data_IF_650042641744
#
_entry.id   IF_650042641744
#
_cell.length_a   1.000
_cell.length_b   1.000
_cell.length_c   1.000
_cell.angle_alpha   90.00
_cell.angle_beta   90.00
_cell.angle_gamma   90.00
#
_symmetry.space_group_name_H-M   'P 1'
#
loop_
_entity.id
_entity.type
_entity.pdbx_description
1 polymer ?
#
# COMPACT_ATOMS: atom_id res chain seq x y z
N UNK A 1 8.29 3.16 -13.53
CA UNK A 1 7.31 4.27 -13.87
C UNK A 1 8.51 5.88 -13.79
N UNK A 2 8.74 6.37 -14.61
CA UNK A 2 9.61 7.72 -14.79
C UNK A 2 9.02 8.87 -14.46
N UNK A 3 9.62 10.47 -14.19
CA UNK A 3 8.95 11.54 -13.55
C UNK A 3 8.41 11.90 -14.94
N UNK A 4 9.40 11.72 -16.47
CA UNK A 4 8.46 12.24 -17.51
C UNK A 4 6.97 11.79 -17.98
N UNK A 5 6.72 10.33 -17.38
CA UNK A 5 5.72 9.82 -17.70
C UNK A 5 4.57 10.39 -16.93
N UNK A 6 5.14 10.45 -15.29
CA UNK A 6 3.97 10.77 -14.06
C UNK A 6 3.65 12.37 -14.67
N UNK A 7 4.49 13.14 -15.09
CA UNK A 7 4.18 14.59 -15.31
C UNK A 7 3.66 14.84 -16.68
N UNK A 8 3.29 14.17 -17.82
CA UNK A 8 2.65 13.88 -18.79
C UNK A 8 1.20 13.37 -18.52
N UNK A 9 1.38 12.14 -17.59
CA UNK A 9 0.01 11.76 -17.36
C UNK A 9 -0.72 13.01 -16.80
N UNK A 10 -0.47 13.22 -15.82
CA UNK A 10 -1.14 13.81 -14.41
C UNK A 10 -1.47 15.44 -15.38
N UNK A 11 -0.85 15.90 -16.53
CA UNK A 11 -1.36 17.02 -17.13
C UNK A 11 -2.47 16.48 -17.98
N UNK A 12 -2.66 15.25 -18.49
CA UNK A 12 -3.50 14.83 -19.16
C UNK A 12 -5.21 14.74 -18.69
N UNK A 13 -4.35 13.92 -17.02
CA UNK A 13 -5.56 13.59 -16.20
C UNK A 13 -6.65 15.28 -15.52
N UNK A 14 -5.44 16.00 -15.03
CA UNK A 14 -5.99 17.50 -15.26
C UNK A 14 -7.11 17.85 -16.65
N UNK A 15 -6.39 17.87 -17.66
CA UNK A 15 -7.03 18.19 -18.81
C UNK A 15 -8.53 17.37 -18.98
N UNK A 16 -8.75 16.07 -18.52
CA UNK A 16 -9.31 15.51 -18.80
C UNK A 16 -10.89 15.00 -17.85
N UNK A 17 -10.43 15.64 -16.52
CA UNK A 17 -11.11 15.02 -15.27
C UNK A 17 -11.50 13.74 -15.02
N UNK A 18 -10.04 13.26 -14.94
CA UNK A 18 -9.94 11.54 -14.63
C UNK A 18 -8.62 11.29 -13.57
N UNK A 19 -8.99 10.26 -12.42
CA UNK A 19 -8.55 9.67 -11.88
C UNK A 19 -7.08 9.13 -12.48
N UNK A 20 -5.99 9.31 -11.80
CA UNK A 20 -4.28 8.28 -11.99
C UNK A 20 -4.26 7.70 -10.58
N UNK A 21 -4.32 6.23 -11.64
CA UNK A 21 -3.68 5.34 -10.26
C UNK A 21 -1.77 5.49 -10.77
N UNK A 22 -1.16 4.95 -9.27
CA UNK A 22 0.38 5.11 -9.70
C UNK A 22 0.89 3.50 -9.12
N UNK A 23 1.25 2.79 -9.71
CA UNK A 23 2.63 1.93 -9.31
C UNK A 23 4.35 2.38 -9.24
N UNK A 24 4.78 2.99 -8.26
CA UNK A 24 6.24 4.14 -8.44
C UNK A 24 7.22 2.73 -8.93
N UNK A 25 7.93 3.79 -8.98
CA UNK A 25 9.75 2.85 -9.47
C UNK A 25 10.39 2.08 -8.21
N UNK A 26 9.94 0.37 -8.14
CA UNK A 26 10.32 -0.03 -7.13
C UNK A 26 11.91 -0.11 -7.29
N UNK A 27 12.71 0.15 -8.26
CA UNK A 27 14.00 0.13 -8.21
C UNK A 27 14.78 0.88 -8.42
N UNK A 28 13.98 2.33 -8.22
CA UNK A 28 14.74 3.43 -7.79
C UNK A 28 15.91 4.06 -8.84
N UNK A 29 15.12 3.47 -10.22
CA UNK A 29 16.27 3.72 -11.42
C UNK A 29 15.72 5.23 -11.97
N UNK A 30 14.80 5.48 -11.76
CA UNK A 30 14.82 6.89 -12.23
C UNK A 30 14.56 7.83 -11.25
N UNK A 31 15.30 7.71 -9.88
CA UNK A 31 15.41 8.48 -8.95
C UNK A 31 14.83 7.66 -7.78
N UNK A 32 14.83 8.43 -6.39
CA UNK A 32 13.84 7.93 -5.04
C UNK A 32 12.68 8.70 -4.91
N UNK A 33 11.97 7.98 -3.69
CA UNK A 33 10.26 8.75 -3.86
C UNK A 33 10.21 9.92 -3.98
N UNK A 34 10.85 10.86 -3.35
CA UNK A 34 10.99 12.35 -3.42
C UNK A 34 11.36 13.04 -4.77
N UNK A 35 11.64 12.14 -5.92
CA UNK A 35 11.70 12.31 -7.09
C UNK A 35 10.67 12.56 -7.68
N UNK A 36 9.85 11.16 -7.44
CA UNK A 36 8.52 11.11 -7.78
C UNK A 36 7.31 11.60 -7.14
N UNK A 37 7.56 12.30 -5.46
CA UNK A 37 7.09 13.25 -5.39
C UNK A 37 7.13 14.54 -6.06
N UNK A 38 7.89 14.74 -5.96
CA UNK A 38 8.22 16.02 -7.12
C UNK A 38 7.80 15.86 -8.22
N UNK A 39 7.51 14.99 -9.47
CA UNK A 39 6.96 14.95 -10.44
C UNK A 39 5.42 15.07 -10.43
N UNK A 40 4.81 14.32 -8.91
CA UNK A 40 3.62 14.59 -8.81
C UNK A 40 3.10 15.77 -9.05
N UNK A 41 4.00 16.86 -8.14
CA UNK A 41 4.23 18.49 -8.07
C UNK A 41 3.00 18.87 -7.77
N UNK A 42 2.05 18.04 -6.55
CA UNK A 42 1.03 18.52 -5.73
C UNK A 42 -0.66 18.27 -6.27
N UNK A 43 -0.32 17.71 -7.80
CA UNK A 43 -1.73 17.32 -8.19
C UNK A 43 -2.05 15.89 -8.14
N UNK A 44 -3.85 15.93 -7.84
CA UNK A 44 -4.15 14.62 -7.09
C UNK A 44 -3.65 13.27 -8.11
N UNK A 45 -3.07 12.48 -7.30
CA UNK A 45 -2.94 11.04 -7.20
C UNK A 45 -3.25 9.76 -6.76
N UNK A 46 -3.83 8.67 -7.08
CA UNK A 46 -4.01 7.43 -6.26
C UNK A 46 -2.77 6.51 -6.20
N UNK A 47 -2.29 6.51 -4.79
CA UNK A 47 -0.97 6.05 -4.97
C UNK A 47 -1.47 4.21 -4.51
N UNK A 48 -1.31 3.50 -5.55
CA UNK A 48 -1.90 2.11 -5.05
C UNK A 48 -0.62 0.99 -4.22
N UNK A 49 -1.35 -0.05 -3.64
CA UNK A 49 -0.89 -0.84 -2.44
C UNK A 49 0.61 0.18 -2.06
N UNK A 50 0.34 1.08 -1.15
CA UNK A 50 1.04 2.34 -0.85
C UNK A 50 2.01 1.96 0.34
N UNK A 51 1.97 0.57 0.74
CA UNK A 51 2.71 0.11 1.65
C UNK A 51 4.57 -0.31 1.10
N UNK A 52 3.97 -0.79 -0.09
CA UNK A 52 5.23 -1.07 -1.45
C UNK A 52 5.41 -2.69 -1.30
N UNK A 53 4.83 -3.98 -0.69
CA UNK A 53 5.12 -5.49 -0.87
C UNK A 53 4.32 -4.91 -2.77
N UNK A 54 2.97 -4.99 -2.40
CA UNK A 54 2.52 -5.02 -3.86
C UNK A 54 3.50 -3.98 -5.18
N UNK A 55 3.97 -3.10 -5.00
CA UNK A 55 5.15 -2.30 -5.57
C UNK A 55 5.29 -1.47 -5.51
N UNK A 56 6.36 -0.55 -5.88
CA UNK A 56 6.96 0.84 -5.42
C UNK A 56 8.31 1.23 -4.91
N UNK A 57 8.53 2.40 -4.74
CA UNK A 57 10.09 2.82 -4.49
C UNK A 57 10.35 1.94 -3.11
N UNK A 58 11.51 0.93 -2.71
CA UNK A 58 11.72 0.23 -1.85
C UNK A 58 13.27 1.18 -1.25
N UNK A 59 13.21 1.41 0.20
CA UNK A 59 12.15 0.52 0.80
C UNK A 59 11.04 1.62 1.53
N UNK A 60 10.23 2.75 0.82
CA UNK A 60 10.32 4.09 1.41
C UNK A 60 8.96 4.66 0.73
N UNK A 61 8.24 3.91 -0.39
CA UNK A 61 7.04 4.46 -0.96
C UNK A 61 5.88 4.37 0.05
N UNK A 62 5.88 4.02 1.31
CA UNK A 62 4.82 4.14 2.59
C UNK A 62 4.56 6.17 2.69
N UNK A 63 5.85 6.29 2.34
CA UNK A 63 5.88 8.22 3.12
C UNK A 63 4.88 8.86 2.28
N UNK A 64 4.67 8.23 0.58
CA UNK A 64 2.90 8.73 0.19
C UNK A 64 1.91 9.07 0.89
N UNK A 65 1.38 8.39 1.87
CA UNK A 65 0.66 8.16 2.46
C UNK A 65 0.68 9.61 3.51
N UNK A 66 1.76 9.66 3.85
CA UNK A 66 1.75 11.18 4.33
C UNK A 66 1.69 12.79 3.39
N UNK A 67 1.50 13.06 2.33
CA UNK A 67 1.29 13.86 0.77
C UNK A 67 0.02 14.24 1.06
N UNK A 68 -0.41 15.10 1.34
CA UNK A 68 -1.85 15.92 1.10
C UNK A 68 -2.88 15.22 -0.07
N UNK A 69 -2.12 15.78 -1.23
CA UNK A 69 -2.34 15.30 -2.95
C UNK A 69 -2.59 14.03 -3.02
N UNK A 70 -2.15 12.73 -2.16
CA UNK A 70 -2.05 11.40 -2.07
C UNK A 70 -3.08 11.06 -1.69
N UNK A 71 -4.36 10.06 -2.63
CA UNK A 71 -5.10 9.03 -2.02
C UNK A 71 -4.65 7.80 -1.93
N UNK A 72 -4.04 7.13 -0.49
CA UNK A 72 -2.91 6.02 -0.30
C UNK A 72 -3.86 4.83 -0.52
N UNK A 73 -3.84 3.87 -0.89
CA UNK A 73 -4.26 2.53 -1.14
C UNK A 73 -3.74 1.28 -0.53
N UNK A 74 -4.43 0.50 -0.16
CA UNK A 74 -3.52 -1.14 0.31
C UNK A 74 -4.13 -1.95 -0.87
N UNK A 75 -3.18 -2.92 -0.88
CA UNK A 75 -3.93 -4.45 -1.57
C UNK A 75 -4.10 -5.50 -0.35
N UNK A 76 -5.04 -6.14 -0.54
CA UNK A 76 -5.43 -7.04 -0.01
C UNK A 76 -4.71 -8.12 1.04
N UNK A 77 -3.76 -8.96 0.06
CA UNK A 77 -2.96 -10.03 0.92
C UNK A 77 -2.07 -9.64 2.03
N UNK A 78 -1.65 -8.25 2.40
CA UNK A 78 -0.76 -7.42 3.31
C UNK A 78 -1.92 -7.72 4.15
N UNK A 79 -3.05 -7.79 4.65
CA UNK A 79 -3.84 -7.32 5.13
C UNK A 79 -4.52 -8.43 6.31
N UNK A 80 -4.60 -8.49 7.41
CA UNK A 80 -3.78 -7.95 8.22
C UNK A 80 -2.08 -8.96 8.10
N UNK A 81 -1.20 -8.23 8.86
CA UNK A 81 0.29 -8.80 9.22
C UNK A 81 -0.11 -9.93 10.12
N UNK A 82 0.28 -11.09 9.56
CA UNK A 82 0.12 -12.40 10.07
C UNK A 82 1.36 -13.01 10.12
N UNK A 83 1.41 -14.21 11.26
CA UNK A 83 2.65 -15.27 10.80
C UNK A 83 3.43 -15.93 9.52
N UNK A 84 2.25 -15.83 8.27
CA UNK A 84 2.81 -16.34 7.60
C UNK A 84 2.97 -15.53 6.55
N UNK A 85 2.67 -14.12 6.57
CA UNK A 85 2.63 -13.11 5.46
C UNK A 85 4.03 -12.88 5.26
N UNK A 86 4.95 -12.32 5.70
CA UNK A 86 6.73 -12.85 5.27
C UNK A 86 6.68 -13.59 4.63
N UNK A 87 6.51 -14.87 4.57
CA UNK A 87 6.87 -16.18 3.73
C UNK A 87 6.38 -16.36 2.61
N UNK A 88 4.83 -16.22 2.47
CA UNK A 88 4.07 -15.92 1.64
C UNK A 88 4.67 -14.98 0.39
N UNK A 89 4.86 -13.70 0.95
CA UNK A 89 5.12 -12.71 0.07
C UNK A 89 6.47 -12.89 -0.74
N UNK A 90 7.27 -13.50 0.12
CA UNK A 90 8.47 -13.59 -0.39
C UNK A 90 8.65 -14.35 -1.55
N UNK A 91 8.20 -16.03 -1.03
CA UNK A 91 7.91 -17.08 -2.00
C UNK A 91 7.08 -16.30 -3.55
N UNK A 92 5.70 -15.66 -3.57
CA UNK A 92 5.08 -15.03 -4.15
C UNK A 92 5.66 -14.02 -5.23
N UNK A 93 7.23 -13.40 -4.64
CA UNK A 93 7.56 -12.03 -5.05
C UNK A 93 8.39 -12.75 -6.36
N UNK A 94 8.90 -13.88 -5.45
CA UNK A 94 10.19 -14.46 -6.68
C UNK A 94 9.63 -15.57 -7.37
N UNK A 95 8.79 -16.09 -7.42
CA UNK A 95 7.75 -16.57 -8.07
C UNK A 95 7.29 -15.57 -9.55
N UNK A 96 6.24 -14.18 -9.08
CA UNK A 96 5.88 -13.71 -10.26
C UNK A 96 6.91 -13.01 -10.70
N UNK A 97 8.38 -13.07 -10.57
CA UNK A 97 9.61 -11.87 -10.65
C UNK A 97 10.50 -13.46 -11.42
N UNK A 98 10.38 -14.13 -11.01
CA UNK A 98 10.70 -15.37 -11.44
C UNK A 98 12.23 -15.44 -11.37
N UNK A 99 12.54 -14.78 -9.93
CA UNK A 99 13.82 -14.88 -9.15
C UNK A 99 14.58 -16.40 -8.65
N UNK A 100 15.64 -16.36 -8.54
CA UNK A 100 16.34 -17.49 -8.13
C UNK A 100 16.52 -17.49 -7.10
N UNK A 101 16.72 -18.10 -5.80
CA UNK A 101 16.97 -17.93 -4.46
C UNK A 101 18.65 -18.22 -4.46
N UNK A 102 19.07 -18.81 -5.64
CA UNK A 102 20.74 -19.50 -5.52
C UNK A 102 21.11 -17.63 -5.92
N UNK A 103 20.70 -16.76 -6.45
CA UNK A 103 21.24 -15.21 -7.39
C UNK A 103 21.25 -14.42 -5.91
N UNK A 104 22.09 -13.75 -5.32
CA UNK A 104 22.39 -13.10 -4.42
C UNK A 104 21.31 -11.58 -4.36
N UNK A 105 21.39 -11.15 -5.65
CA UNK A 105 20.73 -9.89 -6.11
C UNK A 105 19.30 -9.95 -6.33
N UNK A 106 19.08 -11.34 -6.53
CA UNK A 106 17.84 -11.64 -6.68
C UNK A 106 16.89 -11.73 -5.38
N UNK A 107 17.88 -12.61 -4.48
CA UNK A 107 17.08 -12.40 -2.87
C UNK A 107 17.50 -11.01 -2.70
N UNK A 108 18.29 -10.03 -2.31
CA UNK A 108 18.42 -8.61 -2.19
C UNK A 108 17.25 -7.95 -2.78
N UNK A 109 16.67 -7.97 -3.90
CA UNK A 109 15.79 -7.36 -4.94
C UNK A 109 14.53 -7.88 -4.21
N UNK A 110 14.45 -9.42 -3.64
CA UNK A 110 13.34 -9.89 -2.88
C UNK A 110 13.08 -8.88 -1.55
N UNK A 111 13.86 -9.44 -0.80
CA UNK A 111 13.76 -8.99 0.85
C UNK A 111 13.81 -7.27 1.03
N UNK A 112 14.04 -6.57 -0.50
CA UNK A 112 14.35 -4.90 -0.65
C UNK A 112 12.61 -4.77 -0.50
N UNK A 113 11.99 -5.12 -1.03
CA UNK A 113 10.60 -5.18 -1.11
C UNK A 113 9.61 -5.64 -0.54
N UNK A 114 9.57 -6.92 -0.03
CA UNK A 114 8.72 -7.23 1.39
C UNK A 114 9.04 -7.47 2.64
N UNK A 115 8.91 -6.47 3.33
CA UNK A 115 9.73 -5.74 4.67
C UNK A 115 8.76 -6.19 5.63
N UNK A 116 8.98 -7.06 7.13
CA UNK A 116 7.49 -7.09 8.07
C UNK A 116 7.55 -5.65 8.46
N UNK A 117 8.02 -4.61 8.30
CA UNK A 117 8.28 -3.21 9.12
C UNK A 117 7.07 -2.56 8.26
N UNK A 118 7.59 -2.52 7.51
CA UNK A 118 6.16 -1.42 6.53
C UNK A 118 4.97 -2.55 6.33
N UNK A 119 4.73 -3.35 6.51
CA UNK A 119 3.32 -4.45 6.66
C UNK A 119 3.01 -4.35 7.67
N UNK A 120 4.12 -4.54 8.75
CA UNK A 120 3.38 -3.98 9.92
C UNK A 120 2.80 -2.48 10.42
N UNK A 121 3.03 -1.55 10.03
CA UNK A 121 2.79 -0.02 9.86
C UNK A 121 1.72 0.28 9.18
N UNK A 122 1.55 -0.64 7.98
CA UNK A 122 0.17 -0.33 7.19
C UNK A 122 -0.79 -0.82 7.95
N UNK A 123 -0.89 -1.90 9.21
CA UNK A 123 -2.00 -2.21 9.93
C UNK A 123 -2.42 -0.95 10.78
N UNK A 124 -1.33 -0.64 11.27
CA UNK A 124 -1.30 1.02 12.22
C UNK A 124 -1.89 2.39 11.53
N UNK A 125 -1.53 2.63 10.22
CA UNK A 125 -1.62 3.94 9.68
C UNK A 125 -3.39 3.30 8.66
N UNK A 126 -3.77 2.43 8.40
CA UNK A 126 -5.50 1.98 8.32
C UNK A 126 -6.19 2.27 9.89
N UNK A 127 -5.59 2.07 11.12
CA UNK A 127 -6.64 2.28 11.87
C UNK A 127 -6.10 3.47 12.36
N UNK A 128 -5.13 4.42 12.43
CA UNK A 128 -5.30 5.97 12.28
C UNK A 128 -5.64 6.63 11.05
N UNK A 129 -6.43 6.02 10.17
CA UNK A 129 -6.75 6.75 9.01
C UNK A 129 -6.03 7.34 7.95
N UNK A 130 -4.67 7.03 7.82
CA UNK A 130 -3.67 7.49 7.09
C UNK A 130 -3.93 6.58 5.40
N UNK A 131 -4.29 5.46 5.59
CA UNK A 131 -4.37 4.54 4.36
C UNK A 131 -5.74 4.88 4.27
N UNK A 132 -6.32 5.21 3.02
CA UNK A 132 -7.80 5.88 3.22
C UNK A 132 -8.76 4.64 2.11
N UNK A 133 -7.89 3.56 1.56
CA UNK A 133 -8.49 2.15 0.63
C UNK A 133 -8.11 0.73 0.77
N UNK A 134 -8.98 0.02 0.77
CA UNK A 134 -8.02 -1.23 0.50
C UNK A 134 -9.34 -1.90 -0.84
N UNK A 135 -8.36 -2.28 -1.61
CA UNK A 135 -8.75 -3.28 -2.49
C UNK A 135 -7.83 -4.31 -2.88
N UNK A 136 -8.40 -5.17 -4.11
CA UNK A 136 -7.77 -6.54 -3.91
C UNK A 136 -6.55 -6.54 -4.19
N UNK A 137 -6.31 -6.39 -6.14
CA UNK A 137 -4.80 -6.39 -6.51
C UNK A 137 -5.40 -7.83 -7.61
N UNK A 138 -6.48 -8.26 -7.66
CA UNK A 138 -7.55 -9.08 -8.42
C UNK A 138 -5.84 -9.93 -9.23
N UNK A 139 -5.61 -11.57 -8.21
CA UNK A 139 -4.64 -12.23 -9.18
C UNK A 139 -3.44 -11.68 -9.95
N UNK A 140 -2.96 -10.49 -9.56
CA UNK A 140 -1.58 -9.70 -9.67
C UNK A 140 -1.08 -9.19 -8.27
N UNK A 141 -1.03 -10.48 -7.20
CA UNK A 141 -0.87 -10.17 -6.05
C UNK A 141 -1.73 -9.88 -4.86
N UNK A 142 -3.25 -10.14 -5.80
CA UNK A 142 -4.25 -9.94 -4.66
C UNK A 142 -5.26 -10.83 -5.07
N UNK A 143 -6.14 -10.72 -4.02
CA UNK A 143 -7.43 -11.86 -3.88
C UNK A 143 -8.94 -11.45 -4.37
N UNK A 144 -9.42 -11.11 -5.46
CA UNK A 144 -10.32 -10.22 -5.58
C UNK A 144 -11.82 -10.76 -4.77
N UNK A 145 -11.89 -12.00 -4.12
CA UNK A 145 -13.06 -11.77 -2.95
C UNK A 145 -12.54 -11.73 -1.80
N UNK A 146 -11.73 -11.36 -0.93
CA UNK A 146 -11.10 -10.94 -0.03
C UNK A 146 -11.30 -9.84 0.74
N UNK A 147 -11.60 -8.14 -0.31
CA UNK A 147 -11.43 -7.02 0.13
C UNK A 147 -12.41 -6.93 1.27
N UNK A 148 -13.54 -7.26 1.35
CA UNK A 148 -14.37 -6.80 2.71
C UNK A 148 -13.82 -7.87 3.91
N UNK A 149 -13.14 -9.49 4.01
CA UNK A 149 -13.10 -9.84 4.89
C UNK A 149 -11.73 -9.19 5.40
N UNK A 150 -10.98 -8.67 4.65
CA UNK A 150 -9.75 -8.25 5.13
C UNK A 150 -9.12 -7.13 5.74
N UNK A 151 -10.60 -6.30 4.94
CA UNK A 151 -10.82 -5.07 6.17
C UNK A 151 -10.66 -5.13 7.35
N UNK A 152 -12.02 -6.05 7.74
CA UNK A 152 -12.57 -6.54 8.68
C UNK A 152 -11.42 -7.09 9.90
N UNK A 153 -10.93 -7.99 9.23
CA UNK A 153 -9.58 -8.86 9.82
C UNK A 153 -8.82 -7.71 10.48
N UNK A 154 -8.36 -6.70 9.46
CA UNK A 154 -7.63 -6.37 10.15
C UNK A 154 -7.93 -4.88 11.02
N UNK A 155 -9.37 -4.65 11.06
CA UNK A 155 -10.16 -3.88 12.39
C UNK A 155 -10.13 -4.82 13.70
N UNK A 156 -10.45 -5.87 13.56
CA UNK A 156 -10.31 -6.79 14.36
C UNK A 156 -8.76 -6.93 15.11
N UNK A 157 -7.66 -7.38 14.52
CA UNK A 157 -6.55 -7.50 15.37
C UNK A 157 -6.23 -5.72 15.52
N UNK A 158 -6.40 -4.80 14.90
CA UNK A 158 -6.30 -3.57 15.64
C UNK A 158 -6.79 -3.10 16.71
N UNK A 159 -8.35 -3.54 16.97
CA UNK A 159 -8.79 -3.90 18.14
C UNK A 159 -8.34 -4.31 19.34
N UNK A 160 -7.79 -5.70 18.97
CA UNK A 160 -7.06 -6.72 20.15
C UNK A 160 -5.63 -6.15 20.54
N UNK A 161 -4.88 -5.23 19.67
CA UNK A 161 -3.69 -5.00 19.76
C UNK A 161 -3.59 -3.22 21.00
N UNK A 162 -4.25 -2.53 19.85
CA UNK A 162 -4.53 -1.46 20.54
C UNK A 162 -5.71 -0.85 21.10
N UNK A 163 -6.25 -1.86 21.33
CA UNK A 163 -7.99 -1.67 22.23
C UNK A 163 -8.54 -0.54 21.25
N UNK A 164 -9.88 0.73 22.15
CA UNK A 164 -10.20 1.52 21.40
C UNK A 164 -9.74 2.75 20.88
N UNK A 165 -10.39 2.74 19.45
CA UNK A 165 -9.81 4.15 19.02
C UNK A 165 -10.30 5.49 20.26
N UNK A 166 -9.50 6.59 20.33
CA UNK A 166 -9.21 7.44 21.23
C UNK A 166 -10.66 8.52 21.37
N UNK A 167 -11.30 8.55 19.90
CA UNK A 167 -12.48 9.21 19.74
C UNK A 167 -13.54 8.40 19.56
N UNK A 168 -13.69 7.10 20.23
CA UNK A 168 -14.82 6.70 20.36
C UNK A 168 -15.58 6.32 21.42
N UNK A 169 -17.13 6.66 21.32
CA UNK A 169 -18.12 6.76 22.42
C UNK A 169 -18.91 5.48 22.80
N UNK A 170 -19.26 5.88 23.97
CA UNK A 170 -20.50 4.24 24.53
C UNK A 170 -19.94 3.11 24.56
N UNK A 171 -20.22 1.73 24.74
CA UNK A 171 -19.51 0.34 24.85
C UNK A 171 -19.60 0.03 23.36
N UNK A 172 -19.34 0.47 22.52
CA UNK A 172 -19.15 -0.02 20.76
C UNK A 172 -17.94 0.31 20.36
N UNK A 173 -17.74 -0.31 18.93
CA UNK A 173 -16.84 0.16 18.25
C UNK A 173 -17.03 1.34 17.00
N UNK A 174 -18.15 1.87 17.29
CA UNK A 174 -18.66 2.38 15.60
C UNK A 174 -17.89 3.11 14.88
N UNK A 175 -17.21 3.84 15.76
CA UNK A 175 -16.26 4.73 14.70
C UNK A 175 -15.59 4.05 13.88
N UNK A 176 -14.18 3.17 14.56
CA UNK A 176 -13.52 2.10 13.88
C UNK A 176 -14.53 1.58 12.90
N UNK A 177 -15.29 0.87 13.12
CA UNK A 177 -16.53 0.01 12.00
C UNK A 177 -16.88 1.26 10.80
N UNK A 178 -17.24 3.07 10.64
CA UNK A 178 -17.53 3.44 10.64
C UNK A 178 -16.32 4.02 9.30
N UNK A 179 -15.12 3.92 10.34
CA UNK A 179 -13.31 4.50 8.97
C UNK A 179 -13.13 2.98 8.16
N UNK A 180 -13.44 1.82 8.98
CA UNK A 180 -13.10 0.82 8.04
C UNK A 180 -14.29 0.23 6.75
N UNK A 181 -15.36 0.27 7.07
CA UNK A 181 -16.10 0.48 5.93
C UNK A 181 -16.21 1.49 4.93
N UNK A 182 -15.31 2.44 4.54
CA UNK A 182 -15.56 3.37 4.13
C UNK A 182 -14.29 3.36 3.42
N UNK A 183 -13.41 2.39 3.56
CA UNK A 183 -12.22 2.15 2.79
C UNK A 183 -12.66 0.81 1.54
N UNK A 184 -13.86 0.53 1.26
CA UNK A 184 -14.37 -0.37 0.19
C UNK A 184 -15.70 -0.39 0.09
#
# INVERSE_FOLDING_TARGET
TTPGAIDCCLEVADELDVQVMIHTDTLNESGFVENTIKAIGGRTIHAFHTEGAGGGHAPDIIKLAGEENVIPSSTNPTRPYTVNTIEEHLDMLMVCHHLDKSIPEDVAFAESRIRKETIAAEDILHDVGAMSIIASDSQAMGRVGEVIIRTWQTADKMKKQRGRLSEEKGENDNLRIRRYIAKY
#
